data_IF_509773912952
#
_entry.id   IF_509773912952
#
_cell.length_a   1.000
_cell.length_b   1.000
_cell.length_c   1.000
_cell.angle_alpha   90.00
_cell.angle_beta   90.00
_cell.angle_gamma   90.00
#
_symmetry.space_group_name_H-M   'P 1'
#
loop_
_entity.id
_entity.type
_entity.pdbx_description
1 polymer ?
#
# COMPACT_ATOMS: atom_id res chain seq x y z
N UNK A 1 10.75 -7.54 -32.13
CA UNK A 1 10.69 -6.26 -31.46
C UNK A 1 9.57 -5.13 -31.53
N UNK A 2 8.50 -5.80 -30.89
CA UNK A 2 7.26 -5.36 -30.76
C UNK A 2 7.11 -4.00 -29.60
N UNK A 3 6.60 -3.03 -30.24
CA UNK A 3 6.33 -1.57 -29.78
C UNK A 3 5.66 -1.80 -28.93
N UNK A 4 5.91 -1.18 -27.64
CA UNK A 4 4.17 -1.18 -26.69
C UNK A 4 3.32 0.10 -27.31
N UNK A 5 2.10 -0.13 -27.53
CA UNK A 5 1.21 0.53 -27.72
C UNK A 5 0.59 1.44 -27.17
N UNK A 6 1.02 2.62 -27.66
CA UNK A 6 0.49 3.93 -26.53
C UNK A 6 -0.73 3.68 -26.28
N UNK A 7 -1.46 3.45 -25.01
CA UNK A 7 -2.59 3.66 -24.35
C UNK A 7 -2.67 5.28 -24.69
N UNK A 8 -3.68 6.09 -25.28
CA UNK A 8 -4.28 7.47 -25.72
C UNK A 8 -4.77 8.02 -24.06
N UNK A 9 -3.84 8.70 -24.03
CA UNK A 9 -4.33 9.86 -22.60
C UNK A 9 -5.25 10.20 -22.82
N UNK A 10 -6.62 10.05 -22.17
CA UNK A 10 -7.90 10.75 -22.23
C UNK A 10 -7.33 12.21 -21.88
N UNK A 11 -7.60 14.12 -22.13
CA UNK A 11 -7.43 14.61 -21.82
C UNK A 11 -7.52 15.24 -20.69
N UNK A 12 -6.88 15.37 -19.87
CA UNK A 12 -7.23 16.06 -18.24
C UNK A 12 -7.71 16.85 -18.46
N UNK A 13 -8.94 16.52 -17.56
CA UNK A 13 -10.25 18.06 -16.91
C UNK A 13 -9.53 18.61 -16.32
N UNK A 14 -9.36 20.01 -16.53
CA UNK A 14 -8.77 21.20 -15.43
C UNK A 14 -9.83 21.24 -14.09
N UNK A 15 -9.09 21.77 -13.52
CA UNK A 15 -9.58 21.59 -12.17
C UNK A 15 -10.66 22.47 -12.04
N UNK A 16 -11.85 22.89 -11.46
CA UNK A 16 -12.45 24.39 -11.57
C UNK A 16 -11.87 24.66 -10.38
N UNK A 17 -11.56 26.31 -10.90
CA UNK A 17 -10.75 27.40 -9.91
C UNK A 17 -11.85 27.53 -8.54
N UNK A 18 -12.76 27.79 -8.68
CA UNK A 18 -13.84 28.37 -7.25
C UNK A 18 -14.80 27.56 -7.39
N UNK A 19 -14.81 25.66 -7.25
CA UNK A 19 -15.79 24.62 -6.86
C UNK A 19 -16.45 24.76 -5.44
N UNK A 20 -17.55 24.48 -5.50
CA UNK A 20 -18.72 24.37 -4.37
C UNK A 20 -17.86 22.80 -3.85
N UNK A 21 -18.27 22.30 -2.12
CA UNK A 21 -17.55 21.19 -2.10
C UNK A 21 -18.10 19.80 -2.64
N UNK A 22 -19.32 20.04 -2.57
CA UNK A 22 -19.45 18.48 -3.67
C UNK A 22 -18.77 18.42 -5.02
N UNK A 23 -18.07 19.46 -5.89
CA UNK A 23 -17.76 19.67 -6.59
C UNK A 23 -16.40 19.33 -6.50
N UNK A 24 -15.71 20.09 -5.87
CA UNK A 24 -14.32 19.68 -5.12
C UNK A 24 -14.47 17.92 -4.69
N UNK A 25 -15.23 17.41 -4.26
CA UNK A 25 -15.64 16.15 -3.70
C UNK A 25 -15.41 15.18 -5.03
N UNK A 26 -16.22 15.45 -6.13
CA UNK A 26 -15.98 14.57 -6.95
C UNK A 26 -14.84 14.52 -7.97
N UNK A 27 -14.03 15.88 -7.80
CA UNK A 27 -12.47 16.37 -8.87
C UNK A 27 -11.84 15.69 -7.81
N UNK A 28 -12.01 15.45 -6.65
CA UNK A 28 -10.75 14.54 -5.69
C UNK A 28 -10.99 13.24 -6.06
N UNK A 29 -12.34 12.81 -6.18
CA UNK A 29 -12.67 11.10 -6.08
C UNK A 29 -12.26 10.82 -7.46
N UNK A 30 -12.69 11.38 -8.03
CA UNK A 30 -12.06 10.57 -9.83
C UNK A 30 -10.29 10.87 -9.96
N UNK A 31 -9.79 11.83 -9.73
CA UNK A 31 -8.39 12.41 -9.09
C UNK A 31 -8.20 10.89 -8.38
N UNK A 32 -8.55 10.97 -7.12
CA UNK A 32 -7.73 9.55 -6.76
C UNK A 32 -8.08 8.09 -7.71
N UNK A 33 -9.25 7.73 -7.91
CA UNK A 33 -9.65 6.66 -8.87
C UNK A 33 -8.47 6.37 -9.59
N UNK A 34 -7.94 7.68 -10.45
CA UNK A 34 -7.62 7.45 -11.39
C UNK A 34 -5.72 7.43 -11.24
N UNK A 35 -5.50 7.90 -10.17
CA UNK A 35 -4.08 7.49 -9.10
C UNK A 35 -4.07 6.04 -8.91
N UNK A 36 -5.37 5.29 -8.28
CA UNK A 36 -5.36 4.31 -7.69
C UNK A 36 -4.90 3.34 -8.75
N UNK A 37 -5.80 3.55 -10.15
CA UNK A 37 -5.92 2.58 -10.98
C UNK A 37 -4.24 2.23 -11.78
N UNK A 38 -3.31 3.33 -11.71
CA UNK A 38 -2.39 3.45 -12.21
C UNK A 38 -1.52 2.94 -11.59
N UNK A 39 -1.11 3.09 -10.25
CA UNK A 39 -0.46 2.87 -9.22
C UNK A 39 -0.86 0.75 -8.71
N UNK A 40 -1.94 0.65 -9.01
CA UNK A 40 -2.14 -0.61 -8.77
C UNK A 40 -1.75 -1.64 -9.90
N UNK A 41 -1.33 -0.85 -11.07
CA UNK A 41 -0.43 -1.87 -12.63
C UNK A 41 0.79 -1.14 -11.85
N UNK A 42 1.49 0.00 -11.81
CA UNK A 42 2.62 -0.12 -11.97
C UNK A 42 3.23 -0.76 -10.75
N UNK A 43 2.56 -0.47 -9.55
CA UNK A 43 3.44 -1.47 -8.39
C UNK A 43 3.51 -2.97 -8.67
N UNK A 44 2.46 -3.60 -9.40
CA UNK A 44 2.63 -4.62 -9.42
C UNK A 44 3.70 -5.27 -10.14
N UNK A 45 3.51 -4.59 -11.07
CA UNK A 45 4.75 -4.77 -12.70
C UNK A 45 6.27 -4.71 -11.86
N UNK A 46 6.83 -3.50 -10.76
CA UNK A 46 7.85 -3.30 -10.03
C UNK A 46 7.78 -4.44 -9.24
N UNK A 47 6.83 -4.32 -8.13
CA UNK A 47 7.20 -5.31 -7.45
C UNK A 47 7.06 -6.92 -7.74
N UNK A 48 6.71 -7.27 -8.52
CA UNK A 48 6.72 -8.84 -8.94
C UNK A 48 8.40 -9.44 -9.44
N UNK A 49 8.87 -8.53 -10.10
CA UNK A 49 10.36 -8.88 -10.30
C UNK A 49 11.22 -8.74 -8.89
N UNK A 50 10.88 -8.88 -7.82
CA UNK A 50 11.21 -9.10 -6.75
C UNK A 50 10.95 -10.18 -6.44
N UNK A 51 10.12 -11.54 -7.10
CA UNK A 51 9.46 -12.28 -6.73
C UNK A 51 8.39 -12.43 -5.55
N UNK A 52 8.17 -11.78 -5.19
CA UNK A 52 6.86 -11.04 -4.04
C UNK A 52 5.87 -10.42 -5.03
N UNK A 53 4.68 -10.60 -4.23
CA UNK A 53 3.47 -9.70 -4.70
C UNK A 53 2.76 -8.91 -3.91
N UNK A 54 1.92 -7.37 -4.39
CA UNK A 54 1.73 -6.70 -3.91
C UNK A 54 1.54 -6.85 -2.34
N UNK A 55 0.75 -7.80 -2.18
CA UNK A 55 0.35 -7.71 -0.77
C UNK A 55 1.47 -8.62 0.22
N UNK A 56 2.12 -9.03 -0.41
CA UNK A 56 3.35 -9.65 0.33
C UNK A 56 3.86 -8.72 0.36
N UNK A 57 5.03 -7.66 -0.32
CA UNK A 57 5.27 -6.52 0.13
C UNK A 57 4.85 -5.28 1.25
N UNK A 58 3.24 -5.35 1.06
CA UNK A 58 2.35 -4.92 2.46
C UNK A 58 3.05 -5.42 3.15
N UNK A 59 3.26 -6.47 3.36
CA UNK A 59 3.02 -7.34 4.87
C UNK A 59 4.48 -7.40 5.13
N UNK A 60 5.20 -7.15 4.44
CA UNK A 60 7.16 -7.23 4.87
C UNK A 60 7.14 -5.58 5.13
N UNK A 61 6.13 -4.47 4.79
CA UNK A 61 5.99 -3.54 5.81
C UNK A 61 5.63 -3.03 6.70
N UNK A 62 4.35 -3.61 6.68
CA UNK A 62 3.60 -3.83 8.24
C UNK A 62 4.74 -4.04 9.08
N UNK A 63 5.52 -5.45 9.17
CA UNK A 63 6.23 -6.25 9.74
C UNK A 63 7.43 -5.85 10.33
N UNK A 64 7.80 -4.68 9.50
CA UNK A 64 8.98 -4.01 9.52
C UNK A 64 8.66 -2.27 10.06
N UNK A 65 7.39 -1.87 9.83
CA UNK A 65 7.18 -0.56 10.44
C UNK A 65 6.83 -0.72 12.11
N UNK A 66 5.89 -1.84 12.64
CA UNK A 66 5.29 -2.10 13.92
C UNK A 66 6.13 -2.98 14.60
N UNK A 67 7.30 -3.55 14.04
CA UNK A 67 8.08 -4.71 14.45
C UNK A 67 7.47 -5.95 14.82
N UNK A 68 7.43 -7.08 15.44
CA UNK A 68 6.97 -8.30 15.64
C UNK A 68 5.59 -8.03 15.76
N UNK A 69 4.57 -8.89 15.41
CA UNK A 69 3.20 -8.47 15.50
C UNK A 69 2.66 -10.16 15.45
N UNK A 70 1.42 -10.00 15.53
CA UNK A 70 0.31 -11.15 15.36
C UNK A 70 0.05 -11.73 14.14
N UNK A 71 -0.50 -12.35 13.26
CA UNK A 71 -1.36 -12.81 12.53
C UNK A 71 -2.51 -12.05 12.42
N UNK A 72 -3.06 -12.09 13.41
CA UNK A 72 -4.30 -11.07 13.88
C UNK A 72 -4.16 -9.85 13.51
N UNK A 73 -3.22 -9.09 14.17
CA UNK A 73 -2.59 -7.42 14.07
C UNK A 73 -2.37 -7.30 12.56
N UNK A 74 -1.22 -8.84 11.77
CA UNK A 74 -1.02 -8.15 10.70
C UNK A 74 -2.28 -8.35 9.48
N UNK A 75 -3.14 -9.22 9.77
CA UNK A 75 -4.71 -9.17 8.82
C UNK A 75 -5.40 -7.89 9.17
N UNK A 76 -5.81 -7.41 10.10
CA UNK A 76 -6.22 -5.77 10.49
C UNK A 76 -5.54 -4.90 9.78
N UNK A 77 -4.09 -4.77 10.27
CA UNK A 77 -2.98 -3.94 9.07
C UNK A 77 -3.45 -3.83 7.82
N UNK A 78 -3.30 -4.84 6.97
CA UNK A 78 -3.79 -5.14 5.72
C UNK A 78 -5.15 -5.26 5.37
N UNK A 79 -6.20 -5.11 5.68
CA UNK A 79 -7.55 -5.19 5.80
C UNK A 79 -7.82 -6.26 4.93
N UNK A 80 -7.23 -7.24 5.37
CA UNK A 80 -7.46 -8.52 5.37
C UNK A 80 -8.17 -10.03 6.13
N UNK A 81 -8.64 -10.83 5.39
CA UNK A 81 -9.32 -11.71 6.51
C UNK A 81 -8.02 -12.73 7.05
N UNK A 82 -8.18 -13.45 7.84
CA UNK A 82 -6.88 -13.82 9.12
C UNK A 82 -6.64 -15.16 8.34
N UNK A 83 -7.34 -15.76 7.11
CA UNK A 83 -7.30 -16.61 6.26
C UNK A 83 -6.37 -16.44 4.88
N UNK A 84 -6.66 -15.48 4.52
CA UNK A 84 -5.40 -14.64 3.48
C UNK A 84 -4.21 -14.68 3.90
N UNK A 85 -4.68 -13.34 5.10
CA UNK A 85 -3.12 -13.43 5.94
C UNK A 85 -2.42 -14.47 6.16
N UNK A 86 -2.84 -15.42 6.59
CA UNK A 86 -2.25 -16.75 6.69
C UNK A 86 -1.69 -16.94 5.60
N UNK A 87 -2.13 -16.92 4.62
CA UNK A 87 -1.41 -17.74 3.33
C UNK A 87 -0.59 -16.46 2.70
N UNK A 88 -1.07 -15.66 2.73
CA UNK A 88 0.39 -14.35 2.43
C UNK A 88 1.85 -14.89 3.42
N UNK A 89 1.51 -15.03 5.07
CA UNK A 89 2.74 -15.26 5.54
C UNK A 89 3.09 -16.56 4.91
N UNK A 90 2.35 -17.61 5.12
CA UNK A 90 3.21 -19.05 4.41
C UNK A 90 3.72 -19.12 3.39
N UNK A 91 3.14 -17.72 2.51
CA UNK A 91 4.03 -17.70 1.47
C UNK A 91 5.54 -17.11 1.40
N UNK A 92 5.06 -15.98 2.51
CA UNK A 92 6.75 -15.55 2.62
C UNK A 92 7.74 -16.33 4.09
N UNK A 93 7.15 -17.20 4.46
CA UNK A 93 7.71 -18.10 5.56
C UNK A 93 8.78 -19.24 4.38
N UNK A 94 8.34 -19.52 3.49
CA UNK A 94 8.84 -20.77 2.36
C UNK A 94 9.41 -19.78 1.66
N UNK A 95 9.69 -18.47 1.45
CA UNK A 95 10.54 -17.64 0.98
C UNK A 95 12.15 -17.32 1.25
N UNK A 96 11.64 -17.03 3.39
CA UNK A 96 12.31 -16.89 3.96
C UNK A 96 12.97 -15.48 4.30
N UNK A 97 11.26 -14.82 3.93
CA UNK A 97 11.41 -13.49 4.15
C UNK A 97 10.99 -13.28 5.59
N UNK A 98 10.23 -13.78 6.15
CA UNK A 98 9.16 -13.61 7.37
C UNK A 98 9.49 -14.87 8.31
N UNK A 99 9.72 -14.76 9.31
CA UNK A 99 9.62 -15.86 10.57
C UNK A 99 8.86 -15.56 11.50
N UNK A 100 8.15 -17.02 12.65
CA UNK A 100 8.03 -16.96 13.67
C UNK A 100 8.77 -16.97 14.17
N UNK A 101 8.19 -16.65 15.87
CA UNK A 101 8.95 -16.67 17.06
C UNK A 101 7.71 -16.62 18.08
N UNK A 102 7.95 -17.24 18.95
CA UNK A 102 6.69 -17.65 20.50
C UNK A 102 6.55 -16.22 21.15
N UNK A 103 5.26 -15.69 20.88
CA UNK A 103 5.24 -14.57 21.89
C UNK A 103 5.74 -14.33 23.74
N UNK A 104 6.11 -13.52 23.86
CA UNK A 104 7.20 -13.38 25.49
C UNK A 104 6.39 -13.94 26.57
N UNK A 105 4.88 -13.54 26.37
CA UNK A 105 4.05 -13.71 27.72
C UNK A 105 2.83 -14.18 27.43
N UNK A 106 2.57 -14.84 26.06
CA UNK A 106 1.70 -15.84 25.95
C UNK A 106 1.93 -17.10 24.98
N UNK A 107 2.26 -17.84 26.00
CA UNK A 107 2.95 -19.10 24.70
C UNK A 107 1.70 -19.57 23.97
N UNK A 108 0.59 -19.20 24.13
CA UNK A 108 -0.34 -19.53 22.69
C UNK A 108 -0.37 -19.07 21.51
N UNK A 109 0.54 -17.48 21.65
CA UNK A 109 0.55 -16.44 20.28
C UNK A 109 2.30 -16.50 20.06
N UNK A 110 1.60 -16.48 18.59
CA UNK A 110 3.28 -16.54 18.00
C UNK A 110 3.26 -14.92 16.72
N UNK A 111 4.13 -14.44 17.30
CA UNK A 111 4.79 -13.32 16.38
C UNK A 111 5.62 -13.32 15.01
N UNK A 112 5.28 -12.88 13.90
CA UNK A 112 5.64 -12.73 13.02
C UNK A 112 6.74 -11.68 12.58
N UNK A 113 7.82 -12.13 12.68
CA UNK A 113 8.90 -11.15 12.10
C UNK A 113 9.80 -11.23 11.01
N UNK A 114 10.01 -9.89 10.11
CA UNK A 114 11.07 -9.88 9.19
C UNK A 114 12.19 -10.83 9.10
N UNK A 115 12.54 -11.46 8.31
CA UNK A 115 14.28 -11.76 8.17
C UNK A 115 15.08 -10.44 8.14
N UNK A 116 16.48 -11.07 7.82
CA UNK A 116 17.12 -10.06 7.60
C UNK A 116 17.61 -9.92 6.13
N UNK A 117 16.50 -11.22 5.48
CA UNK A 117 16.57 -11.45 3.84
C UNK A 117 15.34 -10.55 3.61
N UNK A 118 14.22 -10.42 4.82
CA UNK A 118 12.97 -9.91 4.12
C UNK A 118 13.72 -8.41 4.25
N UNK A 119 14.24 -7.62 5.32
CA UNK A 119 14.62 -6.55 5.62
C UNK A 119 14.86 -6.36 4.61
N UNK A 120 15.87 -6.81 3.94
CA UNK A 120 16.88 -5.93 2.76
C UNK A 120 16.27 -6.35 1.44
N UNK A 121 15.36 -7.16 1.25
CA UNK A 121 14.42 -7.11 -0.45
C UNK A 121 13.18 -5.78 -0.23
N UNK A 122 12.74 -5.89 0.98
CA UNK A 122 11.62 -4.85 1.14
C UNK A 122 12.46 -3.13 1.07
N UNK A 123 13.94 -2.74 1.45
CA UNK A 123 15.15 -1.57 1.26
C UNK A 123 15.13 -1.59 -0.02
N UNK A 124 15.43 -3.00 -1.04
CA UNK A 124 15.48 -2.39 -2.55
C UNK A 124 13.98 -2.12 -3.37
N UNK A 125 13.27 -2.72 -2.75
CA UNK A 125 11.26 -2.15 -3.68
C UNK A 125 11.20 -0.95 -2.99
N UNK A 126 11.50 -0.76 -2.07
CA UNK A 126 11.28 0.48 -1.88
C UNK A 126 12.50 1.46 -2.36
N UNK A 127 13.57 1.12 -2.45
CA UNK A 127 14.35 2.71 -3.43
C UNK A 127 13.96 2.87 -4.13
N UNK A 128 13.63 1.59 -5.36
CA UNK A 128 13.11 1.40 -6.56
C UNK A 128 11.38 2.17 -6.77
N UNK A 129 11.04 2.01 -5.70
CA UNK A 129 9.36 3.16 -5.84
C UNK A 129 9.79 4.04 -5.44
N UNK A 130 10.73 4.72 -4.30
CA UNK A 130 11.37 6.34 -4.74
C UNK A 130 11.58 6.83 -5.56
N UNK A 131 12.76 5.77 -6.57
CA UNK A 131 13.55 6.48 -7.53
C UNK A 131 12.05 6.57 -8.61
N UNK A 132 11.02 6.19 -8.88
CA UNK A 132 9.86 6.51 -9.62
C UNK A 132 9.22 7.44 -9.04
N UNK A 133 8.65 7.68 -7.78
CA UNK A 133 8.10 8.67 -7.08
C UNK A 133 9.22 10.37 -7.31
N UNK A 134 10.16 10.28 -7.05
CA UNK A 134 11.19 11.31 -7.44
C UNK A 134 11.16 11.87 -9.30
N UNK A 135 11.55 10.82 -9.58
CA UNK A 135 11.14 10.85 -11.40
C UNK A 135 9.99 12.20 -11.73
N UNK A 136 8.84 11.32 -10.91
CA UNK A 136 6.96 12.09 -11.61
C UNK A 136 7.12 13.25 -10.82
N UNK A 137 7.84 13.33 -9.53
CA UNK A 137 7.99 14.74 -9.05
C UNK A 137 8.87 15.29 -9.12
N UNK A 138 9.32 15.01 -10.37
CA UNK A 138 10.55 16.40 -10.11
C UNK A 138 10.21 17.55 -10.97
N UNK A 139 9.27 17.67 -11.65
CA UNK A 139 7.99 18.86 -12.57
C UNK A 139 7.60 19.73 -11.48
N UNK A 140 7.60 19.28 -10.31
CA UNK A 140 6.32 19.65 -9.53
C UNK A 140 7.49 20.83 -8.18
N UNK A 141 7.03 22.03 -7.97
CA UNK A 141 7.81 23.26 -7.25
C UNK A 141 7.79 22.26 -5.66
N UNK A 142 8.62 22.42 -5.37
CA UNK A 142 9.15 21.87 -3.59
C UNK A 142 7.71 22.09 -3.20
N UNK A 143 6.72 23.55 -2.92
CA UNK A 143 5.98 23.97 -1.91
C UNK A 143 4.46 22.43 -2.19
N UNK A 144 4.24 22.48 -3.67
CA UNK A 144 3.49 21.47 -4.25
C UNK A 144 3.73 20.59 -3.67
N UNK A 145 4.62 19.66 -3.85
CA UNK A 145 5.26 18.48 -3.61
C UNK A 145 5.12 18.38 -1.95
N UNK A 146 5.73 19.38 -0.51
CA UNK A 146 4.88 19.21 0.50
C UNK A 146 3.22 18.93 0.66
N UNK A 147 2.80 19.63 0.03
CA UNK A 147 1.13 20.04 0.19
C UNK A 147 0.17 19.23 0.04
N UNK A 148 1.03 18.32 -1.14
CA UNK A 148 0.55 16.87 -2.08
C UNK A 148 0.66 16.24 -1.27
N UNK A 149 1.88 15.69 -0.32
CA UNK A 149 2.45 14.94 0.87
C UNK A 149 1.50 15.22 1.82
N UNK A 150 1.45 15.68 2.47
CA UNK A 150 0.13 16.65 3.39
C UNK A 150 -1.10 16.30 3.77
N UNK A 151 -1.77 16.45 1.73
CA UNK A 151 -3.21 16.44 1.90
C UNK A 151 -3.19 15.08 1.42
N UNK A 152 -2.55 13.94 1.25
CA UNK A 152 -2.27 12.66 0.81
C UNK A 152 -3.48 12.07 2.22
N UNK A 153 -1.34 12.44 3.10
CA UNK A 153 -1.80 11.87 4.42
C UNK A 153 -2.99 11.76 5.67
N UNK A 154 -3.43 13.53 5.35
CA UNK A 154 -4.72 13.05 5.86
C UNK A 154 -6.10 13.01 5.03
N UNK A 155 -6.26 12.89 4.35
CA UNK A 155 -7.11 12.00 3.04
C UNK A 155 -7.13 10.56 3.61
N UNK A 156 -5.92 9.78 3.88
CA UNK A 156 -5.67 8.41 4.32
C UNK A 156 -6.27 8.55 5.36
N UNK A 157 -5.98 8.84 6.29
CA UNK A 157 -6.35 9.08 7.45
C UNK A 157 -7.94 9.60 8.12
N UNK A 158 -8.27 10.36 7.47
CA UNK A 158 -9.70 10.37 7.53
C UNK A 158 -10.48 9.45 6.89
N UNK A 159 -10.12 8.56 5.61
CA UNK A 159 -10.48 7.85 5.13
C UNK A 159 -10.70 6.54 6.64
N UNK A 160 -9.53 6.46 6.83
CA UNK A 160 -9.13 4.98 7.69
C UNK A 160 -9.86 5.25 9.20
N UNK A 161 -10.22 6.56 9.79
CA UNK A 161 -11.18 7.04 10.45
C UNK A 161 -12.82 6.44 10.51
N UNK A 162 -13.09 6.65 9.04
CA UNK A 162 -15.09 6.61 8.60
C UNK A 162 -14.87 5.23 8.30
N UNK A 163 -13.98 4.54 7.73
CA UNK A 163 -14.18 3.24 7.27
C UNK A 163 -14.80 2.03 8.03
N UNK A 164 -14.06 1.98 9.13
CA UNK A 164 -13.97 1.18 10.24
C UNK A 164 -12.69 -0.13 10.07
N UNK A 165 -12.44 0.55 8.97
CA UNK A 165 -11.22 -0.27 8.42
C UNK A 165 -10.04 -1.11 9.89
N UNK A 166 -10.41 -2.19 10.52
CA UNK A 166 -9.74 -3.04 11.27
C UNK A 166 -10.33 -3.24 12.52
N UNK A 167 -12.05 -2.96 12.41
CA UNK A 167 -12.81 -3.44 13.25
C UNK A 167 -13.85 -4.45 12.34
N UNK A 168 -13.08 -5.84 11.66
CA UNK A 168 -13.96 -6.72 10.86
C UNK A 168 -15.55 -6.23 10.37
N UNK A 169 -14.87 -5.88 9.15
CA UNK A 169 -15.94 -5.14 8.39
C UNK A 169 -17.00 -6.05 7.59
N UNK A 170 -18.16 -6.65 8.74
CA UNK A 170 -18.70 -7.46 7.97
C UNK A 170 -19.19 -7.06 6.68
N UNK A 171 -18.44 -7.32 5.25
CA UNK A 171 -18.81 -6.78 4.23
C UNK A 171 -20.18 -7.44 3.54
N UNK A 172 -21.18 -6.58 3.37
CA UNK A 172 -22.73 -7.05 2.66
C UNK A 172 -23.42 -7.56 3.53
N UNK A 173 -24.15 -6.66 4.35
CA UNK A 173 -25.76 -7.31 4.60
C UNK A 173 -26.50 -6.49 4.10
N UNK A 174 -26.42 -6.78 2.83
CA UNK A 174 -28.31 -5.78 1.91
C UNK A 174 -28.55 -7.30 1.52
#
# INVERSE_FOLDING_TARGET
>A
MSSPSALARSPRRPLPADGTLPEDARAVHEALADLVRVYQFRDRDRICCHDVSVTQCYALEALIRRGPITLGELAAELYLDKSTASRVVGTLERKRYVARSPHPTDGRAVLLRPTAAGNRLYAMIRKDLIQEATALLREFEPKVRKAAAQIMARLARAAEARSGLGQGAACCTR
#
